data_IF_546031040763
#
_entry.id   IF_546031040763
#
_cell.length_a   1.000
_cell.length_b   1.000
_cell.length_c   1.000
_cell.angle_alpha   90.00
_cell.angle_beta   90.00
_cell.angle_gamma   90.00
#
_symmetry.space_group_name_H-M   'P 1'
#
loop_
_entity.id
_entity.type
_entity.pdbx_description
1 polymer ?
#
# COMPACT_ATOMS: atom_id res chain seq x y z
N UNK A 1 -17.27 -28.77 -4.95
CA UNK A 1 -17.60 -26.87 -4.04
C UNK A 1 -16.76 -26.19 -5.12
N UNK A 2 -17.28 -25.07 -5.23
CA UNK A 2 -16.43 -24.35 -5.98
C UNK A 2 -15.37 -23.64 -5.11
N UNK A 3 -14.21 -23.55 -5.12
CA UNK A 3 -12.88 -23.44 -5.02
C UNK A 3 -12.40 -21.90 -4.19
N UNK A 4 -13.11 -21.27 -5.21
CA UNK A 4 -12.68 -19.83 -6.24
C UNK A 4 -14.67 -19.26 -5.58
N UNK A 5 -14.20 -17.72 -4.84
CA UNK A 5 -14.91 -16.99 -4.78
C UNK A 5 -14.60 -15.39 -5.04
N UNK A 6 -15.23 -14.67 -6.07
CA UNK A 6 -14.69 -13.57 -6.27
C UNK A 6 -15.79 -12.22 -5.54
N UNK A 7 -15.03 -11.56 -5.13
CA UNK A 7 -15.82 -10.43 -4.24
C UNK A 7 -15.19 -8.99 -5.51
N UNK A 8 -15.99 -7.96 -5.20
CA UNK A 8 -16.23 -6.54 -5.52
C UNK A 8 -15.25 -5.74 -5.19
N UNK A 9 -15.47 -5.74 -3.59
CA UNK A 9 -14.72 -5.16 -2.62
C UNK A 9 -15.19 -6.46 -1.08
N UNK A 10 -14.50 -6.20 -0.32
CA UNK A 10 -14.48 -6.10 0.80
C UNK A 10 -12.93 -5.33 1.91
N UNK A 11 -13.35 -5.19 3.21
CA UNK A 11 -12.61 -4.29 4.54
C UNK A 11 -11.39 -5.26 4.65
N UNK A 12 -10.17 -4.56 4.09
CA UNK A 12 -9.26 -5.59 4.60
C UNK A 12 -9.04 -6.14 6.10
N UNK A 13 -9.16 -5.15 7.30
CA UNK A 13 -9.68 -4.76 8.40
C UNK A 13 -11.06 -6.43 9.33
N UNK A 14 -11.74 -6.39 8.18
CA UNK A 14 -12.30 -7.73 8.18
C UNK A 14 -12.16 -9.12 7.81
N UNK A 15 -11.77 -8.79 6.42
CA UNK A 15 -11.32 -10.33 5.69
C UNK A 15 -10.36 -10.43 6.24
N UNK A 16 -8.66 -10.07 5.97
CA UNK A 16 -7.61 -10.54 6.45
C UNK A 16 -7.40 -11.28 7.76
N UNK A 17 -8.07 -11.00 9.20
CA UNK A 17 -7.86 -11.45 10.34
C UNK A 17 -9.02 -12.94 10.40
N UNK A 18 -9.65 -13.44 9.06
CA UNK A 18 -10.06 -14.85 8.44
C UNK A 18 -9.23 -15.54 7.23
N UNK A 19 -8.36 -15.15 6.91
CA UNK A 19 -7.60 -15.47 6.26
C UNK A 19 -6.19 -16.48 6.21
N UNK A 20 -5.83 -17.14 5.67
CA UNK A 20 -4.85 -18.30 6.68
C UNK A 20 -3.21 -17.43 5.79
N UNK A 21 -3.94 -16.73 4.57
CA UNK A 21 -2.40 -16.47 3.66
C UNK A 21 -2.98 -15.30 2.92
N UNK A 22 -2.19 -14.35 2.49
CA UNK A 22 -2.50 -13.03 1.93
C UNK A 22 -1.65 -13.63 0.44
N UNK A 23 -1.90 -13.19 -0.82
CA UNK A 23 -0.80 -12.73 -1.83
C UNK A 23 -1.65 -11.38 -3.15
N UNK A 24 -0.91 -10.83 -2.39
CA UNK A 24 -0.80 -9.34 -3.90
C UNK A 24 0.88 -8.65 -4.23
N UNK A 25 0.29 -7.41 -4.83
CA UNK A 25 1.14 -7.11 -5.04
C UNK A 25 1.75 -6.26 -4.42
N UNK A 26 1.92 -5.57 -3.28
CA UNK A 26 2.66 -5.33 -2.15
C UNK A 26 2.27 -3.87 -1.99
N UNK A 27 1.37 -3.37 -2.10
CA UNK A 27 0.90 -2.04 -1.91
C UNK A 27 0.83 -1.74 -0.20
N UNK A 28 1.49 -0.74 0.16
CA UNK A 28 1.83 -0.47 1.26
C UNK A 28 0.30 -0.49 2.38
N UNK A 29 -0.56 -0.03 1.70
CA UNK A 29 -1.46 -0.27 2.69
C UNK A 29 -1.96 -1.63 3.04
N UNK A 30 -2.17 -2.84 2.11
CA UNK A 30 -2.22 -3.62 2.52
C UNK A 30 -1.72 -4.49 2.64
N UNK A 31 0.18 -4.33 2.48
CA UNK A 31 0.96 -5.07 3.00
C UNK A 31 1.18 -4.66 4.72
N UNK A 32 0.74 -3.29 5.36
CA UNK A 32 0.39 -3.24 6.63
C UNK A 32 -0.60 -3.57 6.89
N UNK A 33 -1.80 -3.66 6.69
CA UNK A 33 -3.01 -4.41 6.74
C UNK A 33 -3.23 -5.81 6.97
N UNK A 34 -2.04 -6.42 5.98
CA UNK A 34 -1.96 -8.03 6.29
C UNK A 34 -0.92 -8.44 7.47
N UNK A 35 0.48 -7.61 7.85
CA UNK A 35 1.23 -7.41 8.82
C UNK A 35 0.17 -7.08 10.29
N UNK A 36 -0.48 -6.20 10.44
CA UNK A 36 -1.01 -5.54 11.32
C UNK A 36 -2.56 -7.10 11.62
N UNK A 37 -3.11 -7.60 10.96
CA UNK A 37 -3.88 -8.82 11.10
C UNK A 37 -2.94 -10.55 11.64
N UNK A 38 -1.91 -10.09 11.28
CA UNK A 38 -0.47 -11.22 11.39
C UNK A 38 -1.08 -12.76 10.72
N UNK A 39 -1.05 -12.14 9.30
CA UNK A 39 -1.22 -13.17 8.07
C UNK A 39 0.19 -13.05 7.57
N UNK A 40 0.61 -14.39 7.08
CA UNK A 40 1.52 -14.75 6.19
C UNK A 40 1.06 -14.21 4.81
N UNK A 41 1.73 -13.45 4.26
CA UNK A 41 1.84 -12.99 2.96
C UNK A 41 3.31 -13.46 1.82
N UNK A 42 2.75 -13.22 0.60
CA UNK A 42 3.46 -13.14 -0.95
C UNK A 42 3.26 -11.67 -1.55
N UNK A 43 4.61 -11.15 -1.91
CA UNK A 43 4.69 -9.81 -2.53
C UNK A 43 4.71 -10.55 -3.79
N UNK A 44 3.73 -9.77 -4.72
CA UNK A 44 3.96 -10.08 -5.90
C UNK A 44 4.23 -8.78 -7.33
N UNK A 45 5.32 -8.12 -6.60
CA UNK A 45 5.95 -7.12 -7.31
C UNK A 45 5.55 -6.68 -8.96
N UNK A 46 5.12 -5.53 -9.40
CA UNK A 46 4.91 -5.05 -10.43
C UNK A 46 5.86 -3.48 -10.64
N UNK A 47 5.65 -2.75 -9.40
CA UNK A 47 6.04 -1.43 -9.57
C UNK A 47 6.28 -0.84 -8.60
N UNK A 48 7.04 0.52 -8.32
CA UNK A 48 6.97 1.45 -7.73
C UNK A 48 8.07 1.20 -6.19
N UNK A 49 7.30 1.07 -5.30
CA UNK A 49 7.36 0.77 -3.53
C UNK A 49 7.67 -0.79 -3.19
N UNK A 50 6.92 -1.16 -4.30
CA UNK A 50 6.83 -2.99 -4.08
C UNK A 50 7.73 -4.05 -3.94
N UNK A 51 8.86 -3.60 -5.07
CA UNK A 51 10.11 -4.70 -4.22
C UNK A 51 10.80 -4.42 -3.12
N UNK A 52 10.49 -3.08 -2.67
CA UNK A 52 11.17 -2.74 -1.09
C UNK A 52 10.06 -3.35 -0.26
N UNK A 53 8.84 -3.61 -0.19
CA UNK A 53 8.08 -4.19 0.79
C UNK A 53 8.17 -5.65 0.48
N UNK A 54 8.56 -6.37 -0.58
CA UNK A 54 8.56 -8.11 -0.91
C UNK A 54 9.68 -8.33 0.37
N UNK A 55 11.16 -6.95 -0.03
CA UNK A 55 11.97 -7.85 0.47
C UNK A 55 11.94 -7.32 2.35
N UNK A 56 10.89 -6.39 2.58
CA UNK A 56 11.01 -6.42 3.86
C UNK A 56 10.01 -7.40 4.35
N UNK A 57 9.12 -8.01 3.85
CA UNK A 57 7.86 -9.09 4.54
C UNK A 57 9.55 -10.56 4.78
N UNK A 58 10.29 -10.77 3.81
CA UNK A 58 11.03 -11.84 3.37
C UNK A 58 12.13 -11.60 4.39
N UNK A 59 12.70 -10.49 4.90
CA UNK A 59 13.63 -9.94 5.98
C UNK A 59 12.94 -10.26 7.03
N UNK A 60 12.17 -9.68 7.33
CA UNK A 60 11.45 -9.92 8.67
C UNK A 60 10.87 -11.60 9.03
N UNK A 61 10.64 -12.31 7.88
CA UNK A 61 10.59 -13.64 8.06
C UNK A 61 8.67 -14.15 7.89
N UNK A 62 7.87 -12.94 7.62
CA UNK A 62 6.82 -12.91 7.87
C UNK A 62 5.91 -13.43 6.44
N UNK A 63 6.75 -13.49 5.53
CA UNK A 63 6.44 -13.11 3.73
C UNK A 63 7.53 -14.00 3.05
N UNK A 64 6.75 -13.95 1.72
CA UNK A 64 7.85 -14.84 0.46
C UNK A 64 7.64 -13.54 -0.58
N UNK A 65 8.91 -13.20 -1.31
CA UNK A 65 8.93 -12.50 -2.27
C UNK A 65 9.06 -13.26 -3.33
N UNK A 66 8.24 -12.77 -4.42
CA UNK A 66 7.97 -13.34 -5.62
C UNK A 66 9.02 -13.16 -6.00
N UNK A 67 9.76 -13.76 -6.61
CA UNK A 67 11.30 -13.46 -7.38
C UNK A 67 10.97 -13.42 -8.90
N UNK A 68 9.79 -13.04 -9.68
CA UNK A 68 9.37 -12.42 -10.79
C UNK A 68 8.45 -11.98 -10.96
N UNK A 69 8.38 -10.69 -12.10
CA UNK A 69 6.84 -10.23 -12.04
C UNK A 69 5.91 -11.04 -11.97
N UNK A 70 4.48 -10.87 -11.66
CA UNK A 70 3.47 -12.02 -11.55
C UNK A 70 3.23 -12.66 -12.87
N UNK A 71 3.62 -11.81 -13.58
CA UNK A 71 3.21 -12.09 -15.25
C UNK A 71 4.37 -13.06 -15.96
N UNK A 72 5.49 -13.94 -15.09
CA UNK A 72 6.35 -14.87 -15.33
C UNK A 72 6.32 -15.95 -14.83
N UNK A 73 5.22 -15.64 -13.84
CA UNK A 73 5.35 -17.03 -12.77
C UNK A 73 4.31 -17.72 -13.00
N UNK A 74 4.73 -19.67 -13.05
CA UNK A 74 3.64 -20.24 -13.54
C UNK A 74 2.83 -20.58 -12.34
N UNK A 75 1.66 -20.95 -12.50
CA UNK A 75 0.43 -21.59 -12.05
C UNK A 75 1.05 -22.60 -10.73
N UNK A 76 2.06 -23.38 -11.16
CA UNK A 76 2.63 -24.11 -9.81
C UNK A 76 3.64 -23.93 -9.35
N UNK A 77 4.30 -22.75 -9.53
CA UNK A 77 5.05 -21.58 -8.74
C UNK A 77 4.59 -21.25 -7.78
N UNK A 78 3.20 -20.54 -8.80
CA UNK A 78 1.94 -19.74 -7.17
C UNK A 78 1.22 -20.71 -6.59
N UNK A 79 1.26 -21.88 -6.80
CA UNK A 79 0.57 -23.02 -5.80
C UNK A 79 1.71 -23.73 -4.70
N UNK A 80 3.06 -23.96 -4.77
CA UNK A 80 3.62 -23.81 -4.34
C UNK A 80 3.92 -22.77 -3.04
N UNK A 81 4.11 -21.87 -4.07
CA UNK A 81 3.92 -20.65 -2.68
C UNK A 81 2.77 -20.17 -1.82
N UNK A 82 1.67 -20.67 -2.21
CA UNK A 82 0.43 -20.87 -1.19
C UNK A 82 0.36 -21.85 -0.56
N UNK A 83 0.46 -22.69 -0.51
CA UNK A 83 0.74 -24.21 -0.14
C UNK A 83 2.06 -23.96 1.35
N UNK A 84 2.69 -22.97 1.18
CA UNK A 84 4.29 -22.57 2.14
C UNK A 84 3.65 -21.78 2.87
N UNK A 85 2.81 -20.40 2.08
CA UNK A 85 2.02 -19.66 2.99
C UNK A 85 1.12 -20.07 3.89
N UNK A 86 0.31 -21.45 4.06
CA UNK A 86 -0.88 -22.05 4.59
C UNK A 86 -0.16 -23.01 5.70
N UNK A 87 0.99 -23.89 5.25
CA UNK A 87 1.73 -25.16 6.19
C UNK A 87 2.99 -24.45 7.01
N UNK A 88 3.19 -23.36 6.53
CA UNK A 88 4.54 -23.47 7.11
C UNK A 88 4.09 -22.30 8.77
N UNK A 89 4.44 -22.99 9.43
CA UNK A 89 4.35 -22.81 11.29
C UNK A 89 5.05 -21.64 11.64
N UNK A 90 6.25 -21.47 11.38
CA UNK A 90 7.56 -20.20 11.46
C UNK A 90 7.04 -19.01 11.13
N UNK A 91 6.51 -19.18 9.57
CA UNK A 91 5.75 -18.16 8.96
C UNK A 91 4.85 -17.61 9.69
N UNK A 92 3.74 -18.49 10.23
CA UNK A 92 2.78 -18.01 10.74
C UNK A 92 2.88 -17.50 12.17
N UNK A 93 4.02 -18.17 12.65
CA UNK A 93 4.03 -17.52 14.26
C UNK A 93 4.56 -16.10 14.18
N UNK A 94 5.80 -15.62 13.31
CA UNK A 94 6.36 -15.06 12.99
C UNK A 94 5.35 -13.73 12.51
N UNK A 95 4.10 -13.64 11.74
CA UNK A 95 3.74 -12.67 11.16
C UNK A 95 2.34 -12.26 12.47
N UNK A 96 2.25 -13.74 13.61
CA UNK A 96 1.33 -12.82 14.38
C UNK A 96 2.22 -12.47 15.87
N UNK A 97 3.17 -12.10 15.87
CA UNK A 97 4.17 -11.78 16.54
C UNK A 97 4.61 -9.94 16.12
N UNK A 98 5.09 -9.78 14.82
CA UNK A 98 4.96 -8.67 14.03
C UNK A 98 3.33 -7.92 14.22
N UNK A 99 2.74 -8.71 14.54
CA UNK A 99 0.79 -8.30 14.39
C UNK A 99 0.80 -7.70 15.62
N UNK A 100 1.58 -8.91 16.98
CA UNK A 100 1.55 -7.94 18.31
C UNK A 100 2.32 -6.68 18.62
N UNK A 101 3.02 -6.73 17.74
CA UNK A 101 4.39 -5.53 18.16
C UNK A 101 3.48 -4.32 17.31
N UNK A 102 2.64 -4.54 16.56
CA UNK A 102 2.71 -3.28 15.55
C UNK A 102 1.00 -3.15 15.91
N UNK A 103 0.15 -3.99 16.68
CA UNK A 103 -1.01 -3.45 18.08
C UNK A 103 -0.28 -2.92 18.64
N UNK A 104 0.77 -2.97 19.23
CA UNK A 104 1.46 -2.28 21.13
C UNK A 104 1.59 -0.96 20.08
N UNK A 105 1.76 -0.74 18.91
CA UNK A 105 2.55 1.01 18.84
C UNK A 105 1.36 2.16 18.91
N UNK A 106 1.58 3.24 19.48
CA UNK A 106 1.29 4.01 19.60
C UNK A 106 0.41 4.69 17.94
N UNK A 107 -0.96 5.24 18.07
CA UNK A 107 -1.58 4.85 17.21
C UNK A 107 -1.16 6.24 16.01
N UNK A 108 -0.57 5.64 15.11
CA UNK A 108 0.34 6.42 14.02
C UNK A 108 -0.92 8.09 13.77
N UNK A 109 -2.17 8.17 12.97
CA UNK A 109 -2.47 9.12 12.69
C UNK A 109 -2.83 9.89 14.33
N UNK A 110 -3.01 9.77 15.47
CA UNK A 110 -2.89 10.60 16.45
C UNK A 110 -2.23 11.19 16.71
N UNK A 111 -0.47 10.74 16.38
CA UNK A 111 0.40 11.24 16.53
C UNK A 111 0.81 11.93 15.33
N UNK A 112 0.46 11.74 14.19
CA UNK A 112 0.71 13.28 13.15
C UNK A 112 -0.30 14.10 13.57
N UNK A 113 -1.15 13.79 13.65
CA UNK A 113 -2.49 14.93 14.37
C UNK A 113 -1.48 16.13 14.91
N UNK A 114 -1.09 15.33 16.08
CA UNK A 114 -0.70 16.22 17.33
C UNK A 114 0.95 16.80 16.80
N UNK A 115 1.60 15.99 15.92
CA UNK A 115 2.68 16.69 15.47
C UNK A 115 2.23 18.20 14.80
N UNK A 116 1.09 17.99 13.31
CA UNK A 116 0.69 18.73 12.87
C UNK A 116 -0.19 20.16 13.51
N UNK A 117 -0.48 19.80 14.71
CA UNK A 117 -1.16 20.89 15.66
C UNK A 117 0.38 21.46 16.47
N UNK A 118 1.20 20.78 16.75
CA UNK A 118 2.40 21.58 17.26
C UNK A 118 2.66 22.53 16.55
N UNK A 119 3.13 22.04 15.03
CA UNK A 119 3.70 22.52 14.13
C UNK A 119 3.10 24.10 13.44
N UNK A 120 1.38 24.31 13.63
CA UNK A 120 0.78 25.20 13.53
C UNK A 120 1.45 26.56 14.36
N UNK A 121 1.35 26.04 15.82
CA UNK A 121 1.97 27.52 16.70
C UNK A 121 3.82 27.37 17.00
N UNK A 122 4.01 26.73 16.29
CA UNK A 122 5.92 26.73 16.53
C UNK A 122 6.16 27.81 15.48
N UNK A 123 7.02 28.91 15.79
CA UNK A 123 7.83 29.63 14.96
C UNK A 123 8.04 28.71 13.50
N UNK A 124 7.76 29.64 12.45
CA UNK A 124 7.97 28.90 10.80
C UNK A 124 9.41 28.93 11.17
N UNK A 125 10.56 28.05 10.73
CA UNK A 125 12.18 28.07 10.53
C UNK A 125 12.82 28.83 9.43
N UNK A 126 11.56 29.02 8.65
CA UNK A 126 11.93 29.30 7.25
C UNK A 126 11.17 30.84 7.17
N UNK A 127 12.40 31.61 6.30
CA UNK A 127 11.99 33.34 6.82
C UNK A 127 10.58 33.77 6.31
N UNK A 128 9.58 34.59 7.21
CA UNK A 128 8.68 35.01 6.65
C UNK A 128 8.00 35.78 5.81
N UNK A 129 8.95 35.96 5.19
CA UNK A 129 9.11 37.02 3.88
C UNK A 129 8.29 36.67 2.82
N UNK A 130 8.24 35.24 2.54
CA UNK A 130 7.83 34.12 1.34
C UNK A 130 6.39 33.81 1.73
N UNK A 131 5.91 34.06 2.87
CA UNK A 131 4.43 33.40 3.06
C UNK A 131 3.50 33.81 2.06
N UNK A 132 2.59 33.05 1.37
CA UNK A 132 2.06 34.15 0.24
C UNK A 132 0.61 34.39 1.28
N UNK A 133 -0.27 35.58 1.07
CA UNK A 133 -0.94 35.88 1.92
C UNK A 133 -2.25 35.04 2.18
N UNK A 134 -2.90 34.39 2.88
CA UNK A 134 -3.96 33.20 2.73
C UNK A 134 -4.70 34.00 1.84
N UNK A 135 -5.11 33.82 0.96
CA UNK A 135 -6.34 34.13 0.02
C UNK A 135 -7.44 32.87 0.65
N UNK A 136 -8.23 33.85 1.16
CA UNK A 136 -9.52 33.08 1.96
C UNK A 136 -9.99 32.26 0.02
N UNK A 137 -9.91 30.97 0.64
CA UNK A 137 -10.44 30.05 -0.39
C UNK A 137 -11.62 29.67 0.48
N UNK A 138 -13.16 29.67 0.35
CA UNK A 138 -13.74 29.48 0.81
C UNK A 138 -13.77 27.58 1.23
N UNK A 139 -14.04 26.86 2.31
CA UNK A 139 -13.77 26.26 3.19
C UNK A 139 -13.66 24.62 2.01
N UNK A 140 -12.57 24.17 2.13
CA UNK A 140 -12.57 23.35 1.15
C UNK A 140 -13.23 22.14 1.57
N UNK A 141 -14.59 21.66 1.36
CA UNK A 141 -15.39 20.55 1.83
C UNK A 141 -14.89 19.45 1.17
N UNK A 142 -14.00 18.67 1.75
CA UNK A 142 -13.59 17.42 1.17
C UNK A 142 -14.88 16.46 1.49
N UNK A 143 -15.35 15.97 0.42
CA UNK A 143 -16.26 15.22 0.53
C UNK A 143 -15.51 13.62 0.53
N UNK A 144 -15.85 12.71 0.63
CA UNK A 144 -15.56 11.49 0.55
C UNK A 144 -16.06 11.39 -0.93
N UNK A 145 -14.99 10.17 -1.46
CA UNK A 145 -15.06 9.87 -2.62
C UNK A 145 -16.55 9.19 -2.85
N UNK A 146 -17.11 8.58 -2.07
CA UNK A 146 -18.51 7.47 -1.86
C UNK A 146 -19.54 8.60 -1.76
N UNK A 147 -19.54 9.60 -1.66
CA UNK A 147 -20.56 10.93 -1.20
C UNK A 147 -20.54 11.67 -2.07
N UNK A 148 -19.77 11.49 -3.68
CA UNK A 148 -20.08 12.23 -4.77
C UNK A 148 -20.25 11.23 -5.95
N UNK A 149 -21.89 11.51 -6.22
CA UNK A 149 -22.11 10.97 -7.21
C UNK A 149 -21.76 11.18 -8.68
N UNK A 150 -20.89 12.19 -9.31
CA UNK A 150 -20.36 12.62 -9.95
C UNK A 150 -18.75 12.11 -10.47
N UNK A 151 -18.44 11.03 -9.92
CA UNK A 151 -16.85 10.81 -9.78
C UNK A 151 -17.36 9.63 -10.73
N UNK A 152 -18.25 9.57 -11.57
CA UNK A 152 -17.96 8.49 -12.86
C UNK A 152 -16.32 9.06 -13.67
N UNK A 153 -15.50 8.48 -13.47
CA UNK A 153 -14.15 8.40 -14.26
C UNK A 153 -14.08 10.18 -14.63
N UNK A 154 -13.42 11.40 -14.13
CA UNK A 154 -13.56 12.12 -14.90
C UNK A 154 -11.61 11.98 -15.10
N UNK A 155 -11.11 11.48 -16.49
CA UNK A 155 -9.78 11.42 -17.05
C UNK A 155 -9.69 13.10 -16.85
N UNK A 156 -8.78 13.30 -15.89
CA UNK A 156 -8.18 14.91 -15.82
C UNK A 156 -7.40 14.36 -16.84
N UNK A 157 -7.17 14.95 -18.25
CA UNK A 157 -6.37 15.44 -18.81
C UNK A 157 -5.47 16.72 -17.98
N UNK A 158 -4.10 16.06 -17.07
CA UNK A 158 -3.47 17.16 -16.64
C UNK A 158 -2.66 18.01 -17.89
N UNK A 159 -2.69 19.22 -17.73
CA UNK A 159 -1.62 20.04 -18.99
C UNK A 159 -0.05 19.67 -18.28
N UNK A 160 0.74 18.87 -19.16
CA UNK A 160 1.91 18.45 -19.62
C UNK A 160 3.28 19.48 -18.86
N UNK A 161 2.80 20.27 -18.13
CA UNK A 161 3.63 21.12 -16.94
C UNK A 161 4.58 19.91 -16.28
N UNK A 162 6.13 20.09 -16.64
CA UNK A 162 7.27 19.31 -16.21
C UNK A 162 7.19 19.37 -15.02
N UNK A 163 6.63 18.65 -13.79
CA UNK A 163 7.04 18.85 -12.57
C UNK A 163 8.71 18.25 -12.08
N UNK A 164 9.24 18.03 -13.37
CA UNK A 164 10.27 17.07 -13.30
C UNK A 164 11.28 17.65 -12.65
N UNK A 165 11.22 19.57 -13.34
CA UNK A 165 12.48 20.11 -12.85
C UNK A 165 13.17 20.54 -11.51
N UNK A 166 12.74 20.23 -10.04
CA UNK A 166 12.76 20.32 -8.90
C UNK A 166 13.30 19.43 -7.41
N UNK A 167 13.20 18.37 -8.18
CA UNK A 167 13.89 16.81 -7.88
C UNK A 167 14.51 16.42 -8.63
N UNK A 168 16.31 16.11 -8.47
CA UNK A 168 16.65 14.97 -9.39
C UNK A 168 16.83 13.89 -8.80
N UNK A 169 16.58 12.96 -9.33
CA UNK A 169 17.07 11.48 -9.03
C UNK A 169 17.95 11.16 -9.96
N UNK A 170 18.94 9.64 -9.86
CA UNK A 170 19.33 8.83 -10.47
C UNK A 170 18.79 7.94 -11.41
N UNK A 171 18.84 7.65 -12.51
CA UNK A 171 18.23 6.69 -13.40
C UNK A 171 17.35 6.79 -14.26
N UNK A 172 17.65 7.49 -15.37
CA UNK A 172 17.06 6.66 -16.75
C UNK A 172 17.07 5.80 -16.67
N UNK A 173 15.57 4.76 -16.72
CA UNK A 173 15.27 3.40 -17.73
C UNK A 173 13.92 3.24 -17.78
N UNK A 174 13.62 2.64 -18.37
CA UNK A 174 12.03 1.88 -18.50
C UNK A 174 11.10 3.32 -18.76
N UNK A 175 10.51 3.61 -20.36
CA UNK A 175 9.53 3.98 -20.81
C UNK A 175 9.06 2.49 -21.77
N UNK A 176 7.72 2.18 -21.63
CA UNK A 176 7.18 1.40 -22.40
C UNK A 176 6.59 0.08 -22.19
N UNK A 177 5.74 0.07 -21.72
CA UNK A 177 4.42 -0.90 -21.64
C UNK A 177 2.88 -0.55 -21.41
N UNK A 178 1.90 -0.78 -22.29
CA UNK A 178 0.64 -0.41 -22.05
C UNK A 178 -0.29 -0.77 -21.17
N UNK A 179 -0.84 -0.87 -20.46
CA UNK A 179 -2.11 -0.97 -19.53
C UNK A 179 -2.85 -1.90 -19.99
N UNK A 180 -2.94 -3.09 -19.40
CA UNK A 180 -4.08 -4.22 -19.36
C UNK A 180 -3.91 -4.49 -17.98
N UNK A 181 -5.00 -5.37 -17.56
CA UNK A 181 -6.15 -6.39 -16.89
C UNK A 181 -6.02 -6.84 -15.99
N UNK A 182 -6.69 -6.74 -14.92
CA UNK A 182 -6.99 -7.93 -14.15
C UNK A 182 -6.21 -8.18 -12.82
N UNK A 183 -6.23 -8.13 -11.58
CA UNK A 183 -5.42 -8.95 -10.76
C UNK A 183 -6.26 -9.05 -9.27
N UNK A 184 -7.56 -8.90 -8.53
CA UNK A 184 -7.37 -9.21 -7.35
C UNK A 184 -7.37 -10.71 -7.16
N UNK A 185 -5.55 -10.59 -6.29
CA UNK A 185 -5.63 -11.93 -5.30
C UNK A 185 -5.10 -11.04 -4.14
N UNK A 186 -5.95 -10.90 -3.03
CA UNK A 186 -5.79 -10.31 -1.80
C UNK A 186 -4.76 -10.66 -1.16
#
# INVERSE_FOLDING_TARGET
AASVFRVQSAPHGWLLPRCAAALHHGGAGTTAAAARAGVPMAIAPFAWDQPWWAERVEKLGVGIAVPAMITQVSADALADIIRRLTSDTELARRAAELASRLRSEPDGAEGVAEAVEAALVAPCPWPTAARPTPVPVAPVIWQRSDDNPDVAEAQVEAPRANACELIAPPQQLLRDTPASGAGLIV
#
